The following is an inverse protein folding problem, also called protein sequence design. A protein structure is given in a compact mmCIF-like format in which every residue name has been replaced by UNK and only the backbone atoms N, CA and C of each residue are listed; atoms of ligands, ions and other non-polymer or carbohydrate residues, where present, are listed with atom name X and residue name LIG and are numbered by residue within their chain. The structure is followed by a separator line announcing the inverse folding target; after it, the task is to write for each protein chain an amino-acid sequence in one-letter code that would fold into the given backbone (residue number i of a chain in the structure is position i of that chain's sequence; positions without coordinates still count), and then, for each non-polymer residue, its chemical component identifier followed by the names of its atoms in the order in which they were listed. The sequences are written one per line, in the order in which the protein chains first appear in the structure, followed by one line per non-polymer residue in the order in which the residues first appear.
data_IF_393265460196
#
_entry.id   IF_393265460196
#
_cell.length_a   1.000
_cell.length_b   1.000
_cell.length_c   1.000
_cell.angle_alpha   90.00
_cell.angle_beta   90.00
_cell.angle_gamma   90.00
#
_symmetry.space_group_name_H-M   'P 1'
#
loop_
_entity.id
_entity.type
_entity.pdbx_description
1 polymer ?
#
# COMPACT_ATOMS: atom_id res chain seq x y z
N UNK A 1 3.97 -0.96 35.69
CA UNK A 1 3.61 -1.38 34.71
C UNK A 1 2.58 -2.81 34.64
N UNK A 2 3.07 -3.45 35.08
CA UNK A 2 1.81 -4.86 35.10
C UNK A 2 0.19 -4.60 35.77
N UNK A 3 -0.19 -3.47 36.13
CA UNK A 3 -1.11 -3.02 36.18
C UNK A 3 -1.61 -2.02 35.30
N UNK A 4 -1.05 -1.54 34.63
CA UNK A 4 -1.34 -0.89 33.21
C UNK A 4 -1.84 -1.76 32.37
N UNK A 5 -0.97 -2.80 32.15
CA UNK A 5 -0.94 -4.15 30.95
C UNK A 5 -2.66 -4.36 30.85
N UNK A 6 -2.77 -4.11 32.93
CA UNK A 6 -4.14 -5.53 33.17
C UNK A 6 -5.65 -4.50 32.68
N UNK A 7 -5.54 -3.32 32.99
CA UNK A 7 -6.63 -2.35 32.41
C UNK A 7 -5.98 -1.93 30.84
N UNK A 8 -5.47 -2.37 30.05
CA UNK A 8 -5.22 -2.23 28.59
C UNK A 8 -5.97 -2.97 28.57
N UNK A 9 -5.82 -4.75 28.91
CA UNK A 9 -6.14 -5.98 28.55
C UNK A 9 -8.09 -5.57 28.61
N UNK A 10 -8.29 -5.27 29.62
CA UNK A 10 -9.87 -5.40 29.29
C UNK A 10 -10.00 -3.73 28.79
N UNK A 11 -10.14 -2.93 28.34
CA UNK A 11 -10.34 -2.01 27.38
C UNK A 11 -10.40 -2.78 26.00
N UNK A 12 -9.33 -3.50 25.73
CA UNK A 12 -9.52 -4.64 24.72
C UNK A 12 -9.99 -5.36 24.80
N UNK A 13 -10.49 -6.02 26.03
CA UNK A 13 -11.95 -7.18 25.61
C UNK A 13 -13.51 -6.34 25.80
N UNK A 14 -13.06 -4.90 25.93
CA UNK A 14 -14.65 -3.84 25.93
C UNK A 14 -14.73 -3.39 24.21
N UNK A 15 -14.00 -3.66 23.53
CA UNK A 15 -13.57 -3.17 22.27
C UNK A 15 -13.06 -1.89 22.27
N UNK A 16 -12.55 -1.26 22.96
CA UNK A 16 -12.21 0.06 23.25
C UNK A 16 -10.56 -0.23 22.52
N UNK A 17 -9.94 1.15 21.57
CA UNK A 17 -9.10 0.91 21.10
C UNK A 17 -7.89 1.52 21.94
N UNK A 18 -7.79 1.00 22.81
CA UNK A 18 -6.03 1.48 23.42
C UNK A 18 -5.16 1.14 23.02
N UNK A 19 -4.51 0.64 21.37
CA UNK A 19 -3.51 0.44 21.00
C UNK A 19 -3.62 1.49 19.96
N UNK A 20 -2.91 2.65 19.74
CA UNK A 20 -2.70 3.58 18.84
C UNK A 20 -1.34 3.53 18.44
N UNK A 21 -1.35 3.30 17.04
CA UNK A 21 -0.28 3.63 16.34
C UNK A 21 0.06 2.73 15.08
N UNK A 22 0.93 3.20 14.43
CA UNK A 22 1.63 2.21 13.21
C UNK A 22 2.16 0.89 13.29
N UNK A 23 2.07 -0.17 13.14
CA UNK A 23 2.31 -1.26 13.17
C UNK A 23 3.48 -1.52 12.16
N UNK A 24 5.21 -1.67 12.43
CA UNK A 24 6.08 -1.36 12.10
C UNK A 24 6.15 -3.33 11.91
N UNK A 25 6.59 -3.08 10.45
CA UNK A 25 6.83 -4.95 9.67
C UNK A 25 8.23 -4.88 9.28
N UNK A 26 8.97 -6.03 9.45
CA UNK A 26 9.93 -6.77 9.06
C UNK A 26 10.27 -8.32 8.30
N UNK A 27 10.80 -8.34 7.45
CA UNK A 27 10.99 -9.32 6.76
C UNK A 27 12.16 -10.14 7.02
N UNK A 28 13.61 -9.76 7.48
CA UNK A 28 14.38 -9.97 7.48
C UNK A 28 15.29 -8.92 7.35
N UNK A 29 17.04 -9.37 7.16
CA UNK A 29 17.41 -8.59 7.16
C UNK A 29 17.78 -8.25 5.37
N UNK A 30 18.67 -7.52 4.59
CA UNK A 30 19.03 -6.79 3.31
C UNK A 30 18.71 -8.36 2.32
N UNK A 31 19.86 -9.37 2.63
CA UNK A 31 19.79 -10.48 1.95
C UNK A 31 18.67 -11.16 2.16
N UNK A 32 17.69 -11.89 2.78
CA UNK A 32 16.89 -12.39 3.14
C UNK A 32 15.82 -11.53 2.02
N UNK A 33 15.22 -10.40 2.84
CA UNK A 33 14.71 -9.49 1.87
C UNK A 33 14.86 -9.57 0.06
N UNK A 34 15.77 -9.07 -0.14
CA UNK A 34 16.46 -9.34 -1.94
C UNK A 34 15.57 -10.57 -2.39
N UNK A 35 16.38 -11.83 -1.28
CA UNK A 35 15.75 -12.90 -2.42
C UNK A 35 14.37 -13.36 -2.24
N UNK A 36 13.53 -12.77 -0.99
CA UNK A 36 11.97 -13.18 -0.85
C UNK A 36 11.41 -12.03 -1.80
N UNK A 37 11.93 -11.08 -2.00
CA UNK A 37 11.33 -9.96 -3.23
C UNK A 37 11.15 -10.56 -4.63
N UNK A 38 12.91 -11.02 -5.27
CA UNK A 38 12.68 -11.45 -6.03
C UNK A 38 12.31 -12.69 -6.60
N UNK A 39 12.40 -13.91 -5.78
CA UNK A 39 11.57 -15.19 -5.63
C UNK A 39 9.95 -14.88 -6.05
N UNK A 40 9.52 -14.11 -5.31
CA UNK A 40 7.58 -13.85 -4.99
C UNK A 40 7.32 -12.83 -6.28
N UNK A 41 8.46 -12.49 -6.96
CA UNK A 41 8.34 -11.39 -8.02
C UNK A 41 8.12 -12.16 -9.48
N UNK A 42 9.05 -13.06 -9.25
CA UNK A 42 8.97 -14.22 -10.44
C UNK A 42 7.84 -15.09 -10.26
N UNK A 43 7.35 -15.28 -9.04
CA UNK A 43 6.27 -16.36 -8.79
C UNK A 43 4.92 -15.79 -9.18
N UNK A 44 4.80 -14.49 -8.89
CA UNK A 44 3.60 -13.83 -9.65
C UNK A 44 3.41 -13.43 -10.86
N UNK A 45 4.74 -12.34 -11.42
CA UNK A 45 4.72 -12.09 -13.07
C UNK A 45 5.17 -13.20 -13.62
N UNK A 46 4.57 -14.13 -13.95
CA UNK A 46 4.85 -14.88 -15.54
C UNK A 46 5.43 -14.13 -16.35
N UNK A 47 4.90 -13.13 -16.61
CA UNK A 47 6.00 -12.20 -18.04
C UNK A 47 7.43 -11.95 -17.77
N UNK A 48 7.48 -12.70 -16.26
CA UNK A 48 9.28 -12.26 -16.33
C UNK A 48 10.25 -13.30 -15.53
N UNK A 49 10.71 -13.84 -16.73
CA UNK A 49 11.99 -15.33 -16.43
C UNK A 49 12.81 -14.88 -16.55
N UNK A 50 13.69 -13.56 -16.05
CA UNK A 50 14.49 -13.12 -14.76
C UNK A 50 14.16 -11.63 -15.21
N UNK A 51 13.87 -11.51 -13.22
CA UNK A 51 13.51 -10.36 -12.93
C UNK A 51 14.81 -9.50 -13.42
N UNK A 52 14.65 -8.13 -13.58
CA UNK A 52 15.79 -7.07 -14.20
C UNK A 52 16.35 -6.43 -12.55
N UNK A 53 17.01 -6.41 -12.31
CA UNK A 53 17.78 -5.61 -10.82
C UNK A 53 17.13 -3.61 -11.28
N UNK A 54 16.05 -3.34 -10.73
CA UNK A 54 16.30 -1.86 -11.11
C UNK A 54 16.69 -1.07 -9.54
N UNK A 55 17.03 0.24 -9.15
CA UNK A 55 17.34 1.22 -8.06
C UNK A 55 15.96 1.03 -7.38
N UNK A 56 14.88 1.25 -8.46
CA UNK A 56 13.81 1.29 -7.26
C UNK A 56 13.18 0.05 -6.68
N UNK A 57 13.73 -0.84 -6.92
CA UNK A 57 13.72 -2.71 -6.07
C UNK A 57 14.54 -2.25 -5.35
N UNK A 58 15.59 -1.62 -4.88
CA UNK A 58 16.15 -1.25 -3.20
C UNK A 58 15.54 -0.60 -2.59
N UNK A 59 14.73 0.48 -2.82
CA UNK A 59 14.11 1.18 -2.06
C UNK A 59 12.89 0.67 -1.79
N UNK A 60 12.78 -0.71 -2.25
CA UNK A 60 11.22 -1.62 -1.25
C UNK A 60 12.11 -2.54 -1.12
N UNK A 61 13.16 -2.93 -1.16
CA UNK A 61 13.70 -3.77 -0.10
C UNK A 61 14.41 -3.12 1.02
N UNK A 62 14.69 -2.17 1.07
CA UNK A 62 15.22 -1.35 2.52
C UNK A 62 14.00 -0.84 2.97
N UNK A 63 12.89 -1.11 2.12
CA UNK A 63 11.31 -0.46 3.26
C UNK A 63 10.44 -2.00 3.68
N UNK A 64 11.00 -3.30 3.22
CA UNK A 64 10.85 -4.36 3.24
C UNK A 64 11.87 -5.13 4.89
N UNK A 65 12.63 -4.25 5.07
CA UNK A 65 13.76 -4.50 6.36
C UNK A 65 13.25 -4.05 7.11
N UNK A 66 12.36 -2.62 7.34
CA UNK A 66 11.96 -2.13 8.55
C UNK A 66 10.44 -1.01 7.68
N UNK A 67 9.51 -1.81 7.87
CA UNK A 67 8.51 -0.59 6.99
C UNK A 67 8.22 1.00 7.95
N UNK A 68 9.12 0.79 9.09
CA UNK A 68 8.44 1.98 10.39
C UNK A 68 7.13 2.39 10.37
N UNK A 69 6.17 1.62 10.25
CA UNK A 69 4.93 1.70 10.40
C UNK A 69 3.97 2.54 9.15
N UNK A 70 5.20 2.61 8.02
CA UNK A 70 4.10 2.94 6.17
C UNK A 70 3.83 1.82 5.50
N UNK A 71 3.08 2.35 5.45
CA UNK A 71 2.67 1.74 3.43
C UNK A 71 3.56 1.71 2.33
N UNK A 72 3.32 1.85 1.32
CA UNK A 72 4.08 1.64 0.23
C UNK A 72 3.25 2.56 -0.87
N UNK A 73 3.65 3.28 -1.59
CA UNK A 73 3.42 4.23 -3.27
C UNK A 73 4.57 3.83 -4.06
N UNK A 74 3.94 3.38 -4.74
CA UNK A 74 4.61 3.18 -6.73
C UNK A 74 4.61 4.08 -7.11
N UNK A 75 5.02 5.34 -7.38
CA UNK A 75 4.92 6.21 -8.10
C UNK A 75 5.63 5.91 -9.91
N UNK A 76 5.18 6.30 -11.34
CA UNK A 76 5.82 6.31 -12.13
C UNK A 76 5.15 5.72 -13.80
N UNK A 77 5.54 5.84 -14.61
CA UNK A 77 4.79 5.56 -15.83
C UNK A 77 4.95 3.85 -16.15
N UNK A 78 4.10 3.93 -16.80
CA UNK A 78 3.37 2.40 -17.51
C UNK A 78 4.10 1.36 -17.21
N UNK A 79 3.84 0.20 -17.29
CA UNK A 79 5.19 -0.59 -17.78
C UNK A 79 6.25 -1.33 -17.05
N UNK A 80 6.68 -0.67 -15.64
CA UNK A 80 7.90 -0.75 -14.89
C UNK A 80 7.29 -1.48 -13.72
N UNK A 81 6.12 -2.96 -13.61
CA UNK A 81 6.29 -3.89 -12.78
C UNK A 81 5.60 -3.35 -11.40
N UNK A 82 5.01 -1.79 -11.33
CA UNK A 82 4.32 -1.75 -10.45
C UNK A 82 3.05 -2.17 -9.65
N UNK A 83 2.60 -2.72 -10.60
CA UNK A 83 1.02 -3.26 -10.62
C UNK A 83 1.27 -4.76 -9.83
N UNK A 84 2.27 -5.64 -10.83
CA UNK A 84 2.88 -6.68 -10.06
C UNK A 84 3.45 -6.56 -8.96
N UNK A 85 4.33 -5.74 -8.12
CA UNK A 85 4.54 -5.45 -6.66
C UNK A 85 3.50 -5.34 -5.89
N UNK A 86 2.68 -4.09 -6.40
CA UNK A 86 1.29 -4.01 -5.57
C UNK A 86 0.35 -5.22 -5.28
N UNK A 87 0.08 -5.57 -6.64
CA UNK A 87 -0.93 -6.84 -6.26
C UNK A 87 -0.63 -8.06 -6.09
N UNK A 88 0.54 -8.24 -6.64
CA UNK A 88 1.21 -9.83 -6.62
C UNK A 88 2.43 -10.03 -5.01
N UNK A 89 3.49 -9.43 -5.18
CA UNK A 89 4.57 -9.60 -4.29
C UNK A 89 3.81 -9.00 -2.49
N UNK A 90 3.49 -7.74 -2.78
CA UNK A 90 2.64 -7.41 -0.76
C UNK A 90 1.95 -8.10 -0.15
N UNK A 91 0.69 -8.50 -1.13
CA UNK A 91 -0.18 -9.66 -0.79
C UNK A 91 0.36 -10.82 -0.49
N UNK A 92 1.60 -11.59 -0.70
CA UNK A 92 2.51 -12.80 -1.06
C UNK A 92 3.28 -12.55 0.69
N UNK A 93 4.46 -11.57 0.46
CA UNK A 93 4.87 -11.32 1.51
C UNK A 93 4.08 -11.49 3.17
N UNK A 94 3.26 -10.84 2.79
CA UNK A 94 2.36 -10.39 4.12
C UNK A 94 1.77 -11.67 4.39
N UNK A 95 1.40 -12.61 3.52
CA UNK A 95 0.66 -13.69 4.20
C UNK A 95 1.33 -14.92 4.33
N UNK A 96 2.76 -14.96 3.76
CA UNK A 96 4.06 -15.56 4.44
C UNK A 96 4.78 -15.63 5.66
N UNK A 97 4.80 -14.83 5.86
CA UNK A 97 5.72 -14.16 7.32
C UNK A 97 4.52 -13.50 8.36
N UNK A 98 3.67 -13.03 7.95
CA UNK A 98 2.11 -12.77 9.29
C UNK A 98 0.83 -13.46 9.14
N UNK A 99 0.80 -14.29 8.11
CA UNK A 99 -0.38 -15.08 8.33
C UNK A 99 -1.28 -13.86 7.68
N UNK A 100 -0.87 -12.66 6.56
CA UNK A 100 -2.47 -11.56 6.76
C UNK A 100 -2.60 -11.76 5.53
N UNK A 101 -4.26 -11.54 4.90
CA UNK A 101 -4.74 -11.67 3.54
C UNK A 101 -4.57 -10.37 3.25
N UNK A 102 -4.22 -9.88 2.05
CA UNK A 102 -4.78 -8.57 1.56
C UNK A 102 -5.24 -8.51 0.19
N UNK A 103 -6.14 -7.98 0.29
CA UNK A 103 -6.84 -8.02 -1.03
C UNK A 103 -6.53 -6.94 -2.23
N UNK A 104 -5.97 -7.07 -3.25
CA UNK A 104 -5.63 -6.23 -4.12
C UNK A 104 -7.33 -5.72 -4.84
N UNK A 105 -7.49 -4.41 -4.80
CA UNK A 105 -8.51 -3.56 -5.90
C UNK A 105 -8.14 -2.69 -6.62
N UNK A 106 -8.65 -3.03 -7.98
CA UNK A 106 -8.42 -1.69 -8.86
C UNK A 106 -9.05 -0.68 -8.60
N UNK A 107 -7.94 0.74 -8.84
CA UNK A 107 -8.92 1.82 -7.95
C UNK A 107 -10.52 2.05 -8.83
N UNK A 108 -11.10 1.28 -10.29
CA UNK A 108 -11.66 1.38 -10.60
C UNK A 108 -13.19 0.83 -10.07
N UNK A 109 -12.83 0.04 -9.26
CA UNK A 109 -13.76 -1.15 -9.05
C UNK A 109 -14.03 -0.53 -6.86
N UNK A 110 -13.25 0.46 -6.71
CA UNK A 110 -13.66 1.22 -5.41
C UNK A 110 -14.75 1.75 -5.05
N UNK A 111 -15.96 2.09 -5.83
CA UNK A 111 -16.98 2.43 -5.94
C UNK A 111 -17.78 1.57 -5.78
N UNK A 112 -17.69 0.13 -5.88
CA UNK A 112 -19.04 -1.04 -6.20
C UNK A 112 -17.88 -1.50 -4.92
N UNK A 113 -16.89 -1.48 -4.15
CA UNK A 113 -16.47 -2.53 -3.32
C UNK A 113 -17.49 -2.56 -2.30
N UNK A 114 -18.01 -3.71 -1.50
CA UNK A 114 -19.04 -3.53 -0.52
C UNK A 114 -17.54 -3.45 0.84
N UNK A 115 -17.70 -3.35 1.65
CA UNK A 115 -17.49 -3.16 2.92
C UNK A 115 -15.62 -2.50 2.59
N UNK A 116 -15.22 -2.06 1.79
CA UNK A 116 -14.11 -1.41 1.63
C UNK A 116 -13.53 -0.72 2.55
N UNK A 117 -13.49 0.08 3.47
CA UNK A 117 -13.57 0.60 4.88
C UNK A 117 -13.16 -0.28 6.07
N UNK A 118 -13.62 -1.39 5.80
CA UNK A 118 -13.60 -2.55 7.10
C UNK A 118 -12.25 -3.59 6.91
N UNK A 119 -11.68 -2.95 5.88
CA UNK A 119 -10.69 -3.62 5.78
C UNK A 119 -9.77 -3.46 6.88
N UNK A 120 -8.93 -4.38 7.05
CA UNK A 120 -7.61 -4.36 7.82
C UNK A 120 -6.33 -3.19 6.95
N UNK A 121 -5.87 -4.10 5.72
CA UNK A 121 -4.92 -2.83 4.65
C UNK A 121 -5.54 -2.22 3.16
N UNK A 122 -5.27 -1.26 2.92
CA UNK A 122 -5.66 -0.67 1.69
C UNK A 122 -4.18 -1.25 0.32
N UNK A 123 -4.92 -1.89 -0.29
CA UNK A 123 -4.38 -2.26 -1.37
C UNK A 123 -4.55 -1.66 -2.85
N UNK A 124 -4.69 -0.74 -3.28
CA UNK A 124 -5.16 -0.07 -4.62
C UNK A 124 -4.13 0.11 -5.78
N UNK A 125 -4.59 -0.18 -6.70
CA UNK A 125 -4.21 -0.32 -7.99
C UNK A 125 -4.09 0.70 -9.13
N UNK A 126 -3.49 0.91 -9.71
CA UNK A 126 -3.83 2.67 -11.08
C UNK A 126 -4.48 2.96 -10.43
N UNK A 127 -4.15 3.63 -9.02
CA UNK A 127 -4.66 4.97 -8.47
C UNK A 127 -4.84 6.36 -9.24
N UNK A 128 -6.12 6.97 -10.00
CA UNK A 128 -6.05 8.14 -10.87
C UNK A 128 -6.59 7.12 -12.30
N UNK A 129 -7.00 5.90 -12.20
CA UNK A 129 -7.59 5.63 -13.73
C UNK A 129 -9.23 5.63 -13.54
N UNK A 130 -9.72 5.49 -11.85
CA UNK A 130 -10.96 5.24 -11.69
C UNK A 130 -12.06 6.87 -12.78
N UNK A 131 -12.79 6.35 -13.22
CA UNK A 131 -13.72 6.74 -14.35
C UNK A 131 -14.46 8.09 -13.26
N UNK A 132 -14.00 9.63 -13.73
CA UNK A 132 -14.63 10.76 -13.25
C UNK A 132 -16.04 10.51 -13.38
N UNK A 133 -17.08 9.96 -13.06
CA UNK A 133 -18.58 9.69 -13.03
C UNK A 133 -18.66 11.21 -12.22
N UNK A 134 -19.38 12.09 -13.32
CA UNK A 134 -20.01 13.19 -12.58
C UNK A 134 -21.83 12.77 -11.41
N UNK A 135 -21.16 12.58 -10.47
CA UNK A 135 -23.10 12.48 -9.71
C UNK A 135 -22.42 13.99 -8.58
N UNK A 136 -22.99 15.18 -8.66
CA UNK A 136 -22.64 16.44 -7.94
C UNK A 136 -21.70 16.30 -6.70
N UNK A 137 -20.63 16.29 -7.57
CA UNK A 137 -19.27 16.47 -6.35
C UNK A 137 -18.53 15.53 -5.52
N UNK A 138 -19.07 14.14 -5.99
CA UNK A 138 -18.76 13.06 -5.27
C UNK A 138 -17.82 12.35 -5.73
N UNK A 139 -16.47 13.05 -6.71
CA UNK A 139 -15.87 12.19 -7.63
C UNK A 139 -14.05 12.02 -6.85
N UNK A 140 -13.83 12.37 -5.64
CA UNK A 140 -11.90 12.17 -5.22
C UNK A 140 -12.91 11.92 -3.49
N UNK A 141 -14.12 11.96 -3.40
CA UNK A 141 -14.51 11.35 -2.17
C UNK A 141 -13.91 9.65 -1.63
N UNK A 142 -13.64 8.53 -2.70
CA UNK A 142 -13.47 7.35 -2.15
C UNK A 142 -12.38 6.94 -1.89
N UNK A 143 -11.07 7.36 -2.34
CA UNK A 143 -10.29 7.58 -2.63
C UNK A 143 -9.57 8.15 -1.47
N UNK A 144 -10.02 9.70 -1.21
CA UNK A 144 -10.05 10.67 0.25
C UNK A 144 -10.12 9.66 1.03
N UNK A 145 -11.36 9.14 1.29
CA UNK A 145 -11.81 8.38 2.24
C UNK A 145 -10.84 7.36 2.88
N UNK A 146 -10.59 6.70 1.64
CA UNK A 146 -9.81 5.39 2.14
C UNK A 146 -9.01 6.12 3.10
N UNK A 147 -8.17 7.21 2.35
CA UNK A 147 -7.08 7.98 3.46
C UNK A 147 -7.12 8.31 4.10
N UNK A 148 -8.15 8.70 4.77
CA UNK A 148 -9.45 9.64 5.93
C UNK A 148 -9.28 7.97 6.89
N UNK A 149 -9.58 7.24 6.72
CA UNK A 149 -9.65 5.79 7.28
C UNK A 149 -8.27 5.23 7.66
N UNK A 150 -7.65 5.48 7.06
CA UNK A 150 -6.24 4.78 7.05
C UNK A 150 -5.51 5.70 7.96
N UNK A 151 -5.57 6.83 7.93
CA UNK A 151 -4.54 7.51 8.98
C UNK A 151 -5.38 7.37 10.40
N UNK A 152 -7.13 7.11 10.31
CA UNK A 152 -7.70 6.84 11.79
C UNK A 152 -7.77 5.83 12.67
N UNK A 153 -7.60 4.78 11.27
CA UNK A 153 -7.33 3.45 12.30
C UNK A 153 -6.18 2.51 11.93
N UNK A 154 -5.16 3.34 11.86
CA UNK A 154 -3.49 3.45 11.71
C UNK A 154 -3.09 2.07 10.61
N UNK A 155 -4.24 1.72 9.29
CA UNK A 155 -4.60 1.15 8.43
C UNK A 155 -2.67 0.79 7.62
N UNK A 156 -1.90 0.20 7.24
CA UNK A 156 -1.32 0.28 6.35
C UNK A 156 -1.97 0.47 4.68
N UNK A 157 -1.35 1.22 3.96
CA UNK A 157 -1.81 1.52 2.74
C UNK A 157 -0.85 1.44 1.46
N UNK A 158 -1.28 0.23 0.38
CA UNK A 158 -0.26 0.05 -0.72
C UNK A 158 -1.22 0.68 -2.10
N UNK A 159 -0.07 1.31 -2.85
CA UNK A 159 -0.94 1.94 -3.96
C UNK A 159 0.13 2.00 -5.09
N UNK A 160 -0.27 1.72 -5.95
CA UNK A 160 0.22 2.11 -7.60
C UNK A 160 -0.33 3.23 -8.65
N UNK A 161 0.04 3.86 -8.94
CA UNK A 161 -0.43 4.99 -9.36
C UNK A 161 0.50 5.69 -10.69
N UNK A 162 0.16 6.18 -11.84
CA UNK A 162 0.57 7.01 -13.00
C UNK A 162 0.96 8.30 -12.78
N UNK A 163 0.08 8.77 -11.61
CA UNK A 163 -0.06 10.50 -11.31
C UNK A 163 1.15 10.88 -10.76
N UNK A 164 1.67 11.94 -11.12
CA UNK A 164 2.88 12.78 -10.38
C UNK A 164 1.77 13.36 -9.05
N UNK A 165 3.04 14.04 -8.02
CA UNK A 165 2.06 14.48 -6.78
C UNK A 165 1.17 15.77 -6.96
N UNK A 166 1.93 16.76 -7.76
CA UNK A 166 0.54 17.66 -8.47
C UNK A 166 -0.44 17.46 -8.96
N UNK A 167 -0.65 16.18 -10.00
CA UNK A 167 -2.22 15.38 -10.76
C UNK A 167 -2.94 14.87 -9.19
N UNK A 168 -1.93 14.40 -8.38
CA UNK A 168 -2.72 14.24 -6.91
C UNK A 168 -3.26 14.88 -6.38
N UNK A 169 -2.72 16.04 -6.06
CA UNK A 169 -2.91 17.56 -5.79
C UNK A 169 -4.34 17.94 -6.20
N UNK A 170 -4.37 17.78 -7.79
CA UNK A 170 -5.60 18.75 -8.31
C UNK A 170 -6.66 17.60 -8.50
N UNK A 171 -6.43 16.34 -8.27
CA UNK A 171 -7.56 15.28 -8.63
C UNK A 171 -7.72 14.86 -7.19
N UNK A 172 -7.17 15.00 -5.95
CA UNK A 172 -7.89 14.35 -4.60
C UNK A 172 -7.45 15.05 -3.75
N UNK A 173 -7.06 16.32 -3.88
CA UNK A 173 -7.09 17.74 -3.27
C UNK A 173 -5.21 17.23 -2.07
N UNK A 174 -4.77 18.64 -1.38
CA UNK A 174 -4.17 18.60 -1.28
C UNK A 174 -3.70 17.94 0.20
N UNK A 175 -4.87 18.28 1.25
CA UNK A 175 -5.10 17.01 2.45
C UNK A 175 -4.98 15.56 2.11
N UNK A 176 -5.25 14.90 1.09
CA UNK A 176 -4.82 13.69 0.51
C UNK A 176 -3.44 13.29 -0.04
N UNK A 177 -2.74 14.17 -0.42
CA UNK A 177 -1.66 14.08 -0.90
C UNK A 177 -0.54 14.37 0.77
N UNK A 178 -1.07 14.91 1.77
CA UNK A 178 -0.51 15.32 2.96
C UNK A 178 -0.58 13.48 3.26
N UNK A 179 -1.46 12.75 3.71
CA UNK A 179 -1.67 11.75 4.02
C UNK A 179 -0.98 11.15 3.44
N UNK A 180 -0.91 10.74 2.12
CA UNK A 180 -0.09 10.04 1.62
C UNK A 180 1.89 9.92 1.50
N UNK A 181 1.94 11.12 1.98
CA UNK A 181 3.36 11.62 2.49
C UNK A 181 3.43 11.02 3.63
N UNK A 182 2.56 11.00 4.54
CA UNK A 182 2.20 10.58 6.62
C UNK A 182 2.33 9.31 6.13
N UNK A 183 1.45 8.40 5.20
CA UNK A 183 0.82 6.98 5.55
C UNK A 183 2.00 5.72 4.61
N UNK A 184 2.79 6.96 3.94
CA UNK A 184 3.51 5.95 2.57
C UNK A 184 4.81 6.22 2.58
N UNK A 185 5.48 5.54 2.07
CA UNK A 185 6.95 5.40 1.75
C UNK A 185 6.74 5.55 0.33
N UNK A 186 7.48 6.59 -0.60
CA UNK A 186 7.23 6.75 -1.69
C UNK A 186 8.20 6.23 -2.79
N UNK A 187 8.37 5.11 -3.94
CA UNK A 187 9.18 5.31 -4.52
C UNK A 187 8.83 5.46 -5.90
N UNK A 188 9.80 6.20 -6.71
CA UNK A 188 9.62 6.53 -7.69
C UNK A 188 10.42 5.68 -8.72
N UNK A 189 9.39 5.14 -9.54
CA UNK A 189 9.65 4.11 -10.65
C UNK A 189 10.29 5.51 -12.11
N UNK A 190 11.34 5.42 -12.23
CA UNK A 190 11.85 6.05 -13.82
C UNK A 190 12.14 5.30 -14.90
N UNK A 191 12.20 5.69 -15.89
CA UNK A 191 12.77 5.21 -17.22
C UNK A 191 11.72 4.32 -18.27
N UNK A 192 12.10 3.66 -19.15
CA UNK A 192 11.31 3.19 -19.86
C UNK A 192 10.54 1.72 -19.75
N UNK A 193 9.76 1.93 -20.71
CA UNK A 193 8.47 0.33 -19.85
C UNK A 193 9.25 -0.96 -20.53
N UNK A 194 9.17 -1.89 -19.39
CA UNK A 194 9.24 -2.94 -20.01
C UNK A 194 8.74 -3.70 -20.81
N UNK A 195 7.04 -3.38 -21.18
CA UNK A 195 6.80 -4.04 -22.10
C UNK A 195 6.71 -3.71 -23.55
N UNK A 196 7.14 -4.65 -24.62
CA UNK A 196 7.47 -4.62 -25.89
C UNK A 196 6.27 -4.80 -26.55
#
# INVERSE_FOLDING_TARGET
MQRINEILAKFRECGVPVDRGYVSYTFGDKETCTNIFYEVLRAVDRSIDTPVHIPEHDEIIDWMMDTKGKGLILVGDCGRGKSSIITGVIPVIFNMRYGKLIFPLPATDMLNAKNLLQTSFYCIDDVGTESIKNHFGEKSEVFSSVMDDAERHFKPVFISTNLTGQQIIDRYGKRTMDRIVRLCRIVKFKGESFRK
#
